data_IF_995382680108
#
_entry.id   IF_995382680108
#
_cell.length_a   1.000
_cell.length_b   1.000
_cell.length_c   1.000
_cell.angle_alpha   90.00
_cell.angle_beta   90.00
_cell.angle_gamma   90.00
#
_symmetry.space_group_name_H-M   'P 1'
#
loop_
_entity.id
_entity.type
_entity.pdbx_description
1 polymer ?
#
# COMPACT_ATOMS: atom_id res chain seq x y z
N UNK A 1 -7.33 -31.45 2.53
CA UNK A 1 -7.62 -30.58 4.18
C UNK A 1 -7.68 -29.11 3.94
N UNK A 2 -7.66 -28.46 3.17
CA UNK A 2 -7.33 -26.89 3.15
C UNK A 2 -7.94 -26.41 3.35
N UNK A 3 -9.05 -26.54 3.66
CA UNK A 3 -10.82 -25.65 3.85
C UNK A 3 -10.94 -25.13 5.28
N UNK A 4 -9.94 -25.10 6.10
CA UNK A 4 -10.39 -24.97 7.80
C UNK A 4 -9.88 -23.26 7.64
N UNK A 5 -8.40 -23.37 6.77
CA UNK A 5 -8.01 -21.80 7.27
C UNK A 5 -8.43 -21.23 6.91
N UNK A 6 -9.31 -20.95 5.74
CA UNK A 6 -9.83 -19.27 4.86
C UNK A 6 -11.63 -19.95 4.83
N UNK A 7 -12.35 -20.63 6.18
CA UNK A 7 -13.13 -20.02 6.69
C UNK A 7 -13.44 -19.18 7.16
N UNK A 8 -14.70 -18.29 6.89
CA UNK A 8 -14.56 -16.91 6.66
C UNK A 8 -12.97 -15.50 5.67
N UNK A 9 -13.07 -16.30 4.57
CA UNK A 9 -11.82 -15.44 3.52
C UNK A 9 -12.86 -14.38 3.02
N UNK A 10 -12.21 -13.01 3.17
CA UNK A 10 -13.09 -11.50 2.98
C UNK A 10 -13.03 -11.90 1.53
N UNK A 11 -13.23 -12.74 0.46
CA UNK A 11 -13.30 -12.68 -1.23
C UNK A 11 -13.30 -11.58 -1.70
N UNK A 12 -14.75 -10.91 -1.13
CA UNK A 12 -15.12 -9.95 -2.23
C UNK A 12 -14.15 -8.58 -2.16
N UNK A 13 -13.43 -8.12 -0.75
CA UNK A 13 -12.53 -7.63 -0.38
C UNK A 13 -10.86 -7.47 -1.01
N UNK A 14 -10.73 -8.64 -1.21
CA UNK A 14 -9.64 -9.29 -2.26
C UNK A 14 -9.85 -9.27 -3.87
N UNK A 15 -11.01 -9.76 -4.27
CA UNK A 15 -11.14 -9.21 -5.46
C UNK A 15 -11.46 -7.66 -6.00
N UNK A 16 -12.22 -7.34 -5.24
CA UNK A 16 -11.81 -5.22 -5.23
C UNK A 16 -10.64 -4.78 -5.34
N UNK A 17 -9.74 -5.01 -4.40
CA UNK A 17 -8.39 -4.66 -4.29
C UNK A 17 -7.35 -4.73 -5.35
N UNK A 18 -7.89 -6.74 -5.95
CA UNK A 18 -7.61 -6.50 -7.23
C UNK A 18 -7.75 -5.83 -8.43
N UNK A 19 -9.07 -5.41 -8.22
CA UNK A 19 -9.67 -4.99 -9.82
C UNK A 19 -9.18 -3.42 -9.70
N UNK A 20 -8.87 -2.73 -8.35
CA UNK A 20 -8.50 -1.28 -8.07
C UNK A 20 -7.05 -1.10 -8.88
N UNK A 21 -6.31 -2.42 -8.08
CA UNK A 21 -4.66 -2.39 -8.36
C UNK A 21 -4.84 -2.82 -9.79
N UNK A 22 -5.55 -3.52 -10.62
CA UNK A 22 -5.59 -3.23 -11.85
C UNK A 22 -5.85 -1.98 -12.94
N UNK A 23 -6.82 -1.79 -12.35
CA UNK A 23 -6.95 0.22 -13.19
C UNK A 23 -6.24 0.79 -12.57
N UNK A 24 -5.90 0.98 -11.39
CA UNK A 24 -4.17 2.06 -11.31
C UNK A 24 -3.22 1.72 -12.67
N UNK A 25 -2.83 0.19 -12.74
CA UNK A 25 -2.08 -0.08 -13.82
C UNK A 25 -2.19 0.44 -15.16
N UNK A 26 -3.70 0.49 -15.19
CA UNK A 26 -3.95 0.59 -16.55
C UNK A 26 -4.29 1.70 -16.92
N UNK A 27 -4.61 3.04 -15.49
CA UNK A 27 -4.96 4.83 -15.62
C UNK A 27 -3.10 4.70 -16.02
N UNK A 28 -2.66 4.25 -15.21
CA UNK A 28 -0.99 4.48 -15.24
C UNK A 28 -0.18 4.58 -16.53
N UNK A 29 -0.69 3.49 -17.57
CA UNK A 29 0.14 2.67 -17.95
C UNK A 29 1.04 3.56 -19.29
N UNK A 30 0.94 4.67 -19.44
CA UNK A 30 1.59 5.58 -19.87
C UNK A 30 2.66 6.66 -19.40
N UNK A 31 2.73 6.33 -18.02
CA UNK A 31 3.64 7.04 -16.76
C UNK A 31 5.04 6.35 -16.96
N UNK A 32 5.93 6.89 -17.56
CA UNK A 32 7.26 6.37 -17.59
C UNK A 32 8.36 7.70 -16.77
N UNK A 33 8.76 7.22 -15.71
CA UNK A 33 8.88 5.88 -14.94
C UNK A 33 7.48 5.54 -14.68
N UNK A 34 7.06 4.63 -14.19
CA UNK A 34 5.75 4.21 -13.17
C UNK A 34 5.46 4.77 -12.13
N UNK A 35 4.16 5.47 -11.91
CA UNK A 35 3.74 5.76 -10.10
C UNK A 35 4.76 5.27 -8.91
N UNK A 36 5.28 3.92 -9.38
CA UNK A 36 5.65 3.34 -8.31
C UNK A 36 7.50 3.52 -8.07
N UNK A 37 8.01 4.61 -8.70
CA UNK A 37 9.14 5.16 -8.95
C UNK A 37 9.03 5.96 -7.83
N UNK A 38 7.61 6.99 -7.34
CA UNK A 38 7.82 8.00 -6.53
C UNK A 38 7.51 6.90 -5.36
N UNK A 39 7.46 6.11 -5.28
CA UNK A 39 7.44 5.56 -3.55
C UNK A 39 9.11 5.44 -2.56
N UNK A 40 9.84 5.54 -3.63
CA UNK A 40 11.60 5.15 -2.98
C UNK A 40 12.32 6.32 -3.41
N UNK A 41 11.48 7.37 -3.72
CA UNK A 41 11.98 9.42 -3.89
C UNK A 41 12.30 9.61 -2.20
N UNK A 42 13.68 9.82 -1.90
CA UNK A 42 13.28 11.01 -0.98
C UNK A 42 14.09 12.54 -0.81
N UNK A 43 14.22 12.86 -2.56
CA UNK A 43 14.83 13.89 -2.50
C UNK A 43 14.02 14.75 -3.40
N UNK A 44 13.98 16.39 -3.55
CA UNK A 44 13.21 17.27 -4.71
C UNK A 44 13.57 16.65 -6.37
N UNK A 45 15.14 16.71 -5.91
CA UNK A 45 15.52 16.50 -7.15
C UNK A 45 14.85 15.51 -7.84
N UNK A 46 15.17 13.87 -7.49
CA UNK A 46 14.24 12.93 -7.69
C UNK A 46 13.13 13.01 -8.21
N UNK A 47 12.26 13.67 -7.36
CA UNK A 47 10.90 13.64 -7.40
C UNK A 47 10.78 14.65 -8.63
N UNK A 48 11.55 15.87 -8.98
CA UNK A 48 11.09 16.62 -10.30
C UNK A 48 11.88 16.18 -11.32
N UNK A 49 12.68 15.27 -11.65
CA UNK A 49 13.18 14.44 -12.20
C UNK A 49 11.80 13.53 -13.04
N UNK A 50 11.50 12.26 -11.95
CA UNK A 50 10.10 11.80 -12.34
C UNK A 50 8.66 12.24 -12.76
N UNK A 51 8.74 14.03 -12.11
CA UNK A 51 7.68 14.85 -12.60
C UNK A 51 7.32 15.13 -14.50
N UNK A 52 9.28 15.58 -14.58
CA UNK A 52 9.31 15.97 -15.50
C UNK A 52 9.66 15.43 -16.96
N UNK A 53 9.79 13.79 -16.30
CA UNK A 53 9.33 12.69 -16.99
C UNK A 53 8.25 12.58 -17.92
N UNK A 54 7.23 12.43 -16.97
CA UNK A 54 5.77 12.37 -16.93
C UNK A 54 4.97 13.56 -17.79
N UNK A 55 5.81 14.63 -17.58
CA UNK A 55 5.20 15.94 -18.97
C UNK A 55 3.59 15.85 -18.17
N UNK A 56 2.95 16.53 -19.26
CA UNK A 56 1.58 16.26 -19.55
C UNK A 56 0.57 15.14 -18.46
N UNK A 57 1.63 14.39 -18.71
CA UNK A 57 1.35 13.07 -17.58
C UNK A 57 0.67 13.12 -15.94
N UNK A 58 1.38 13.91 -15.77
CA UNK A 58 1.38 14.33 -14.02
C UNK A 58 0.08 14.85 -14.03
N UNK A 59 -0.82 15.40 -14.98
CA UNK A 59 -2.31 15.60 -14.59
C UNK A 59 -3.58 14.59 -14.36
N UNK A 60 -2.62 13.54 -14.45
CA UNK A 60 -3.50 12.12 -13.96
C UNK A 60 -3.32 11.67 -12.24
N UNK A 61 -2.72 12.89 -11.59
CA UNK A 61 -2.12 12.70 -9.95
C UNK A 61 -3.49 12.46 -9.33
N UNK A 62 -4.84 13.74 -9.91
CA UNK A 62 -5.88 14.15 -9.11
C UNK A 62 -6.85 12.10 -9.26
N UNK A 63 -6.92 11.89 -10.25
CA UNK A 63 -7.83 10.83 -10.52
C UNK A 63 -6.72 9.52 -10.24
N UNK A 64 -5.60 9.03 -10.40
CA UNK A 64 -4.53 8.35 -9.20
C UNK A 64 -4.68 8.22 -7.97
N UNK A 65 -5.13 9.69 -7.04
CA UNK A 65 -5.06 9.25 -6.23
C UNK A 65 -7.23 9.32 -5.49
N UNK A 66 -7.57 9.34 -6.17
CA UNK A 66 -8.80 8.58 -6.06
C UNK A 66 -9.32 7.31 -6.06
N UNK A 67 -8.53 6.18 -7.30
CA UNK A 67 -8.38 5.43 -6.91
C UNK A 67 -7.50 4.09 -5.94
N UNK A 68 -6.60 5.22 -5.57
CA UNK A 68 -5.72 5.26 -4.11
C UNK A 68 -6.08 4.38 -3.01
N UNK A 69 -7.16 5.87 -2.57
CA UNK A 69 -7.60 5.72 -1.88
C UNK A 69 -8.89 4.52 -1.79
N UNK A 70 -9.49 4.41 -3.08
CA UNK A 70 -10.33 3.61 -3.13
C UNK A 70 -9.11 2.00 -2.42
N UNK A 71 -8.74 1.44 -3.35
CA UNK A 71 -7.33 0.71 -3.28
C UNK A 71 -6.99 0.24 -1.51
N UNK A 72 -6.76 1.42 -0.98
CA UNK A 72 -6.03 1.44 0.78
C UNK A 72 -7.40 0.72 1.44
N UNK A 73 -7.95 1.75 1.42
CA UNK A 73 -9.62 1.21 2.06
C UNK A 73 -9.93 -0.34 1.45
N UNK A 74 -9.92 -0.78 0.70
CA UNK A 74 -10.01 -2.24 0.05
C UNK A 74 -9.09 -3.02 0.94
N UNK A 75 -7.67 -2.76 0.39
CA UNK A 75 -6.70 -4.10 1.29
C UNK A 75 -6.49 -3.80 2.83
N UNK A 76 -6.95 -2.50 3.27
CA UNK A 76 -6.51 -2.06 4.30
C UNK A 76 -7.67 -3.21 5.46
N UNK A 77 -8.83 -3.12 4.63
CA UNK A 77 -9.67 -3.93 5.62
C UNK A 77 -10.01 -4.88 5.07
N UNK A 78 -9.66 -5.73 4.11
CA UNK A 78 -9.03 -7.09 4.02
C UNK A 78 -8.36 -7.72 4.72
N UNK A 79 -7.06 -7.01 5.06
CA UNK A 79 -6.10 -7.18 6.07
C UNK A 79 -6.45 -7.65 7.00
N UNK A 80 -7.37 -6.70 7.85
CA UNK A 80 -7.53 -6.92 8.90
C UNK A 80 -8.82 -7.70 9.51
N UNK A 81 -9.83 -8.10 8.57
CA UNK A 81 -10.88 -9.03 7.86
C UNK A 81 -9.74 -10.62 7.86
N UNK A 82 -8.79 -10.74 7.08
CA UNK A 82 -8.27 -11.98 6.70
C UNK A 82 -7.69 -12.39 8.29
N UNK A 83 -7.10 -11.59 9.16
CA UNK A 83 -6.74 -11.90 10.43
C UNK A 83 -7.54 -11.92 11.52
N UNK A 84 -8.66 -11.44 11.62
CA UNK A 84 -9.51 -11.80 12.44
C UNK A 84 -10.65 -12.23 12.42
N UNK A 85 -10.86 -13.06 11.13
CA UNK A 85 -12.18 -13.80 10.47
C UNK A 85 -11.71 -15.41 10.37
N UNK A 86 -10.32 -15.43 9.99
CA UNK A 86 -9.78 -16.51 9.85
C UNK A 86 -8.90 -17.30 11.06
N UNK A 87 -9.17 -18.46 11.01
CA UNK A 87 -7.64 -19.07 12.06
C UNK A 87 -6.22 -18.86 11.54
N UNK A 88 -5.99 -17.82 10.44
CA UNK A 88 -4.57 -17.78 10.76
C UNK A 88 -4.06 -17.21 10.96
N UNK A 89 -4.19 -16.04 12.20
CA UNK A 89 -3.65 -15.78 13.65
C UNK A 89 -3.97 -16.60 14.61
N UNK A 90 -4.53 -17.72 14.93
CA UNK A 90 -4.09 -18.60 15.91
C UNK A 90 -3.21 -19.68 15.54
N UNK A 91 -2.67 -19.41 14.05
CA UNK A 91 -1.45 -20.21 14.08
C UNK A 91 -0.11 -19.46 14.56
N UNK A 92 -0.18 -18.26 14.79
CA UNK A 92 0.85 -17.36 15.02
C UNK A 92 1.36 -17.42 16.35
N UNK A 93 2.73 -17.27 17.15
CA UNK A 93 3.40 -17.10 18.01
C UNK A 93 2.01 -16.11 18.89
N UNK A 94 1.74 -16.47 20.19
CA UNK A 94 1.18 -15.17 21.23
C UNK A 94 1.22 -14.03 21.19
N UNK A 95 2.68 -13.68 21.05
CA UNK A 95 3.52 -12.32 20.82
C UNK A 95 3.02 -11.76 19.59
N UNK A 96 3.16 -12.14 18.53
CA UNK A 96 2.69 -11.63 17.30
C UNK A 96 1.56 -11.73 16.75
N UNK A 97 0.31 -12.22 17.85
CA UNK A 97 -0.93 -12.17 17.64
C UNK A 97 -1.62 -10.89 17.72
N UNK A 98 -1.43 -10.19 18.51
CA UNK A 98 -2.19 -8.64 18.92
C UNK A 98 -1.73 -7.71 17.60
N UNK A 99 -0.74 -7.60 17.05
CA UNK A 99 -0.24 -6.58 16.18
C UNK A 99 -0.94 -6.80 14.60
N UNK A 100 -0.76 -8.63 14.87
CA UNK A 100 -0.79 -9.03 13.13
C UNK A 100 -1.86 -8.09 12.31
N UNK A 101 -3.39 -8.18 13.13
CA UNK A 101 -4.77 -7.62 12.73
C UNK A 101 -4.70 -5.98 12.35
N UNK A 102 -3.55 -5.35 13.14
CA UNK A 102 -3.30 -4.07 12.70
C UNK A 102 -2.42 -3.71 11.93
N UNK A 103 -1.69 -4.71 11.21
CA UNK A 103 -0.19 -4.71 10.18
C UNK A 103 -0.66 -3.68 8.83
N UNK A 104 -1.62 -4.59 8.34
CA UNK A 104 -1.96 -3.74 7.19
C UNK A 104 -3.03 -2.60 6.74
N UNK A 105 -3.90 -2.75 7.93
CA UNK A 105 -4.45 -1.09 8.68
C UNK A 105 -3.75 -0.03 8.69
N UNK A 106 -2.51 -0.56 9.44
CA UNK A 106 -1.32 0.83 9.43
C UNK A 106 -0.67 0.68 8.20
N UNK A 107 -0.65 0.08 7.05
CA UNK A 107 0.01 0.11 6.28
C UNK A 107 -0.76 0.92 5.34
N UNK A 108 -2.00 0.95 4.96
CA UNK A 108 -2.89 1.43 4.26
C UNK A 108 -3.00 2.81 5.16
N UNK A 109 -3.21 3.11 6.30
CA UNK A 109 -2.37 4.74 7.10
C UNK A 109 -1.34 5.43 6.51
N UNK A 110 -0.32 4.63 6.26
CA UNK A 110 0.99 5.02 5.41
C UNK A 110 1.14 5.23 3.78
N UNK A 111 -0.11 4.49 3.16
CA UNK A 111 -0.03 4.60 1.55
C UNK A 111 -1.23 5.95 1.68
N UNK A 112 -2.21 5.97 2.22
CA UNK A 112 -3.03 6.76 2.25
C UNK A 112 -2.27 8.48 2.82
N UNK A 113 -1.21 8.61 3.56
CA UNK A 113 -0.22 9.51 4.11
C UNK A 113 0.22 10.06 2.87
N UNK A 114 1.47 8.70 2.40
CA UNK A 114 1.95 8.59 1.10
C UNK A 114 1.70 9.61 -0.22
N UNK A 115 0.18 8.97 -0.25
CA UNK A 115 -0.25 9.82 -1.66
C UNK A 115 -0.85 10.95 -1.52
N UNK A 116 -0.71 11.04 -0.57
CA UNK A 116 -1.41 12.89 0.23
C UNK A 116 -0.17 13.67 0.00
N UNK A 117 1.27 13.27 0.50
CA UNK A 117 2.06 13.89 0.81
C UNK A 117 2.50 13.92 -1.33
N UNK A 118 2.57 13.31 -1.50
CA UNK A 118 3.10 13.37 -3.24
C UNK A 118 2.08 14.24 -4.04
N UNK A 119 0.87 13.98 -3.74
CA UNK A 119 -0.62 14.83 -4.24
C UNK A 119 0.39 16.35 -4.03
N UNK A 120 0.21 16.85 -3.18
CA UNK A 120 1.04 17.77 -2.12
C UNK A 120 2.21 17.95 -3.04
N UNK A 121 3.09 17.27 -2.70
CA UNK A 121 4.57 17.59 -3.32
C UNK A 121 4.23 18.34 -4.76
N UNK A 122 4.02 17.29 -5.59
CA UNK A 122 3.91 17.80 -7.04
C UNK A 122 2.61 18.97 -7.07
N UNK A 123 1.91 19.46 -6.52
CA UNK A 123 1.10 20.63 -6.37
C UNK A 123 2.07 21.94 -6.16
N UNK A 124 3.23 21.61 -5.23
CA UNK A 124 4.00 22.25 -4.95
C UNK A 124 5.35 22.36 -4.79
N UNK A 125 5.97 21.77 -6.21
CA UNK A 125 7.34 21.33 -6.53
C UNK A 125 8.40 22.37 -5.67
N UNK A 126 8.27 23.46 -6.50
CA UNK A 126 9.01 24.88 -5.67
C UNK A 126 8.80 24.98 -4.61
N UNK A 127 7.96 25.28 -4.16
CA UNK A 127 7.54 25.62 -2.39
C UNK A 127 7.96 24.90 -1.66
N UNK A 128 7.53 23.45 -1.35
CA UNK A 128 7.25 22.37 -0.57
C UNK A 128 8.95 22.70 0.39
N UNK A 129 9.13 22.18 1.74
CA UNK A 129 10.31 21.69 2.61
C UNK A 129 11.07 20.68 1.98
N UNK A 130 11.96 20.69 1.79
CA UNK A 130 13.05 19.68 0.90
C UNK A 130 12.71 18.05 2.08
N UNK A 131 12.67 18.53 3.52
CA UNK A 131 12.14 17.87 4.45
C UNK A 131 11.12 16.54 4.07
N UNK A 132 9.96 17.45 3.31
CA UNK A 132 8.33 16.40 3.24
C UNK A 132 8.89 15.20 1.80
N UNK A 133 9.93 15.48 1.41
CA UNK A 133 10.35 14.51 0.39
C UNK A 133 10.85 13.05 0.96
N UNK A 134 11.73 13.73 2.09
CA UNK A 134 12.35 12.65 3.01
C UNK A 134 11.16 11.96 3.78
N UNK A 135 10.29 12.46 4.20
CA UNK A 135 9.22 11.91 4.69
C UNK A 135 8.03 10.96 4.20
N UNK A 136 7.88 11.48 3.07
CA UNK A 136 7.21 10.79 1.88
C UNK A 136 8.14 9.60 1.25
N UNK A 137 9.20 9.41 1.12
CA UNK A 137 9.92 8.53 1.26
C UNK A 137 9.89 7.20 2.33
N UNK A 138 9.95 7.71 3.65
CA UNK A 138 10.09 7.35 5.05
C UNK A 138 8.64 6.37 5.10
N UNK A 139 7.55 7.19 5.03
CA UNK A 139 5.97 6.92 5.07
C UNK A 139 6.31 5.32 3.72
N UNK A 140 6.62 5.42 2.86
CA UNK A 140 6.48 4.52 1.86
C UNK A 140 7.60 3.54 2.14
N UNK A 141 8.24 3.81 2.85
CA UNK A 141 9.35 2.36 3.44
C UNK A 141 8.60 1.56 4.12
N UNK A 142 8.04 2.48 5.15
CA UNK A 142 7.35 2.12 6.39
C UNK A 142 5.69 1.35 5.96
N UNK A 143 5.20 1.90 4.55
CA UNK A 143 4.15 0.99 4.23
C UNK A 143 4.81 -0.55 3.88
N UNK A 144 5.64 -0.22 2.95
CA UNK A 144 6.05 -2.11 2.23
C UNK A 144 6.91 -2.41 3.33
N UNK A 145 7.31 -2.30 4.08
CA UNK A 145 7.95 -3.36 5.83
C UNK A 145 7.03 -3.72 6.33
N UNK A 146 5.57 -2.81 6.53
CA UNK A 146 4.63 -3.23 7.45
C UNK A 146 3.74 -4.46 6.40
N UNK A 147 3.85 -4.20 4.99
CA UNK A 147 3.05 -5.17 4.33
C UNK A 147 4.05 -6.51 4.12
N UNK A 148 5.29 -6.39 4.08
CA UNK A 148 5.97 -7.72 3.90
C UNK A 148 6.37 -8.63 5.46
N UNK A 149 6.37 -7.69 6.69
CA UNK A 149 5.64 -8.09 7.72
C UNK A 149 4.25 -8.96 8.07
N UNK A 150 3.25 -8.68 6.79
CA UNK A 150 2.15 -9.02 7.51
C UNK A 150 2.15 -10.39 6.40
N UNK A 151 2.41 -10.17 4.96
CA UNK A 151 2.79 -11.41 4.26
C UNK A 151 3.81 -12.60 5.14
N UNK A 152 4.75 -12.02 5.82
CA UNK A 152 5.75 -13.26 6.14
C UNK A 152 5.08 -13.99 7.45
N UNK A 153 4.23 -12.92 8.37
CA UNK A 153 3.27 -13.76 9.23
C UNK A 153 2.57 -14.87 8.91
N UNK A 154 1.55 -14.12 7.53
CA UNK A 154 0.47 -14.69 6.75
C UNK A 154 1.12 -16.15 6.35
N UNK A 155 2.13 -15.96 5.68
CA UNK A 155 2.85 -16.96 4.97
C UNK A 155 3.40 -18.19 5.78
N UNK A 156 4.43 -17.83 6.73
CA UNK A 156 4.67 -18.70 7.90
C UNK A 156 3.69 -19.00 8.77
N UNK A 157 2.30 -18.64 9.01
CA UNK A 157 1.20 -19.21 9.40
C UNK A 157 0.32 -20.30 8.78
N UNK A 158 0.62 -20.63 7.20
CA UNK A 158 -0.17 -21.06 6.41
C UNK A 158 0.85 -22.38 6.73
N UNK A 159 2.10 -22.32 7.01
CA UNK A 159 2.97 -23.37 6.18
C UNK A 159 3.46 -24.13 8.05
N UNK A 160 3.00 -23.61 9.03
CA UNK A 160 2.56 -24.30 10.44
C UNK A 160 2.12 -25.72 10.21
N UNK A 161 2.69 -26.97 10.39
CA UNK A 161 2.01 -27.73 10.75
C UNK A 161 1.85 -28.00 12.14
N UNK A 162 0.41 -29.05 12.21
CA UNK A 162 -0.17 -28.86 12.97
C UNK A 162 0.07 -29.66 13.89
#
# INVERSE_FOLDING_TARGET
MCRSRLAGFPGGLASLAVLLYGLMIFHQRSLEPPVLALQFVYSRADFAEILGRWGAGAALLPANLLIDLAFVLAYGLFGHRLATRTPLATALPAPLRPGFAALLPAAAGFDALENGLEFYLAAHLERAADALFLVAGLVSGGKWALIALFVALAVGALLRPR
#
